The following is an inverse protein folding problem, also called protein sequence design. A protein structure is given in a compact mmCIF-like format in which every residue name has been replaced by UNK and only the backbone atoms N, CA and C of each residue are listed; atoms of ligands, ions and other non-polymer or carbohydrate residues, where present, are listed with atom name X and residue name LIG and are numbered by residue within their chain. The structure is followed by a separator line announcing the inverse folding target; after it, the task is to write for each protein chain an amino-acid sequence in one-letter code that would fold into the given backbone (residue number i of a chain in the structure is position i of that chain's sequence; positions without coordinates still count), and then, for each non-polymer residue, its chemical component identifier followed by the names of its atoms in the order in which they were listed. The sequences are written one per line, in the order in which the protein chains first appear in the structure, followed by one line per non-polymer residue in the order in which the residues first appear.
data_IF_488507617189
#
_entry.id   IF_488507617189
#
_cell.length_a   1.000
_cell.length_b   1.000
_cell.length_c   1.000
_cell.angle_alpha   90.00
_cell.angle_beta   90.00
_cell.angle_gamma   90.00
#
_symmetry.space_group_name_H-M   'P 1'
#
loop_
_entity.id
_entity.type
_entity.pdbx_description
1 polymer ?
#
# COMPACT_ATOMS: atom_id res chain seq x y z
N UNK A 1 20.52 8.75 -39.68
CA UNK A 1 19.90 8.20 -38.52
C UNK A 1 19.27 8.89 -37.63
N UNK A 2 17.64 8.83 -37.92
CA UNK A 2 16.56 9.35 -36.71
C UNK A 2 16.56 9.12 -35.69
N UNK A 3 16.47 10.24 -34.65
CA UNK A 3 16.69 9.76 -33.11
C UNK A 3 15.36 9.59 -32.75
N UNK A 4 15.44 8.66 -31.55
CA UNK A 4 14.14 7.71 -31.47
C UNK A 4 13.34 8.92 -30.59
N UNK A 5 12.51 9.46 -31.62
CA UNK A 5 11.54 10.55 -30.38
C UNK A 5 11.12 9.78 -29.32
N UNK A 6 11.51 10.23 -28.24
CA UNK A 6 11.10 9.70 -26.32
C UNK A 6 9.92 10.20 -26.75
N UNK A 7 8.54 9.41 -26.96
CA UNK A 7 7.16 9.62 -26.81
C UNK A 7 7.18 9.44 -25.47
N UNK A 8 6.64 11.01 -24.92
CA UNK A 8 6.20 11.23 -23.29
C UNK A 8 4.79 9.89 -23.20
N UNK A 9 4.84 9.89 -22.23
CA UNK A 9 4.11 8.25 -21.50
C UNK A 9 3.09 9.45 -21.98
N UNK A 10 1.83 8.47 -22.31
CA UNK A 10 0.20 9.52 -22.27
C UNK A 10 0.05 9.01 -20.46
N UNK A 11 -0.49 10.34 -20.63
CA UNK A 11 -1.07 10.27 -19.00
C UNK A 11 -2.01 9.44 -18.62
N UNK A 12 -1.84 8.79 -17.46
CA UNK A 12 -3.17 7.05 -17.01
C UNK A 12 -4.32 7.56 -17.36
N UNK A 13 -5.07 6.50 -17.49
CA UNK A 13 -6.55 6.64 -18.38
C UNK A 13 -7.35 6.87 -16.70
N UNK A 14 -7.44 7.67 -16.50
CA UNK A 14 -8.88 8.13 -15.28
C UNK A 14 -9.47 7.51 -14.67
N UNK A 15 -10.00 6.53 -15.22
CA UNK A 15 -10.76 5.25 -15.55
C UNK A 15 -10.27 4.20 -14.31
N UNK A 16 -9.23 3.88 -15.32
CA UNK A 16 -8.01 2.93 -14.58
C UNK A 16 -7.46 2.97 -13.33
N UNK A 17 -6.93 4.20 -13.56
CA UNK A 17 -6.02 4.98 -12.53
C UNK A 17 -7.44 4.62 -10.97
N UNK A 18 -8.44 5.09 -10.98
CA UNK A 18 -9.27 5.20 -9.92
C UNK A 18 -9.74 3.30 -9.38
N UNK A 19 -9.90 2.99 -10.57
CA UNK A 19 -10.19 1.32 -10.49
C UNK A 19 -8.95 0.78 -10.00
N UNK A 20 -7.72 1.15 -10.04
CA UNK A 20 -6.70 0.34 -9.21
C UNK A 20 -6.76 0.83 -7.80
N UNK A 21 -6.88 2.22 -7.73
CA UNK A 21 -6.63 2.76 -6.24
C UNK A 21 -8.06 2.00 -5.27
N UNK A 22 -9.42 2.23 -5.89
CA UNK A 22 -10.16 1.55 -4.95
C UNK A 22 -10.27 0.38 -5.16
N UNK A 23 -9.57 -0.85 -5.51
CA UNK A 23 -9.20 -2.26 -5.49
C UNK A 23 -7.57 -2.35 -4.51
N UNK A 24 -7.45 -1.67 -4.22
CA UNK A 24 -6.15 -1.67 -3.74
C UNK A 24 -4.84 -1.92 -4.38
N UNK A 25 -4.80 -1.86 -5.40
CA UNK A 25 -3.86 -1.80 -6.82
C UNK A 25 -3.24 -0.96 -7.55
N UNK A 26 -3.36 0.71 -6.56
CA UNK A 26 -2.27 1.77 -7.23
C UNK A 26 -1.24 1.44 -7.37
N UNK A 27 -0.38 0.77 -6.67
CA UNK A 27 0.92 0.75 -6.84
C UNK A 27 1.62 0.49 -7.33
N UNK A 28 0.61 -0.64 -8.21
CA UNK A 28 1.87 -1.25 -9.78
C UNK A 28 0.78 -1.36 -10.63
N UNK A 29 -0.53 -0.07 -11.05
CA UNK A 29 -0.88 0.41 -11.90
C UNK A 29 0.17 1.42 -12.19
N UNK A 30 0.69 1.73 -11.14
CA UNK A 30 1.51 3.61 -11.27
C UNK A 30 2.93 2.69 -11.91
N UNK A 31 3.56 1.55 -11.43
CA UNK A 31 4.72 0.37 -11.95
C UNK A 31 4.36 0.05 -13.15
N UNK A 32 3.22 -0.90 -13.38
CA UNK A 32 2.85 -0.97 -15.04
C UNK A 32 3.07 -0.19 -16.05
N UNK A 33 2.16 1.13 -15.55
CA UNK A 33 2.59 2.64 -16.38
C UNK A 33 4.17 2.94 -16.27
N UNK A 34 4.47 2.54 -15.96
CA UNK A 34 5.99 3.59 -16.08
C UNK A 34 6.29 4.39 -15.00
N UNK A 35 5.17 4.81 -14.41
CA UNK A 35 5.32 6.01 -13.51
C UNK A 35 6.30 6.18 -12.48
N UNK A 36 6.60 7.51 -11.87
CA UNK A 36 6.73 7.57 -10.44
C UNK A 36 5.98 7.60 -9.36
N UNK A 37 6.41 6.06 -8.79
CA UNK A 37 5.29 5.27 -7.66
C UNK A 37 5.51 6.35 -5.99
N UNK A 38 4.82 6.89 -5.80
CA UNK A 38 4.89 7.75 -4.48
C UNK A 38 5.30 6.41 -3.17
N UNK A 39 5.35 6.80 -2.13
CA UNK A 39 5.45 5.48 -1.14
C UNK A 39 4.43 5.47 -0.34
N UNK A 40 3.50 6.14 -0.11
CA UNK A 40 2.09 6.34 0.19
C UNK A 40 1.14 5.37 -0.79
N UNK A 41 1.25 5.23 -1.98
CA UNK A 41 0.43 4.57 -2.99
C UNK A 41 0.98 3.53 -2.48
N UNK A 42 1.72 2.73 -1.59
CA UNK A 42 2.14 1.34 -1.33
C UNK A 42 1.09 0.98 -0.07
N UNK A 43 0.88 2.07 1.07
CA UNK A 43 -0.16 2.01 1.68
C UNK A 43 -1.13 1.21 1.32
N UNK A 44 -1.82 2.06 -0.10
CA UNK A 44 -3.13 1.95 -0.72
C UNK A 44 -3.57 0.27 -0.70
N UNK A 45 -2.79 -0.99 -1.21
CA UNK A 45 -2.84 -2.35 -0.70
C UNK A 45 -3.54 -2.42 0.67
N UNK A 46 -3.19 -2.46 1.30
CA UNK A 46 -3.51 -2.65 3.00
C UNK A 46 -4.78 -1.64 3.14
N UNK A 47 -4.79 -0.46 2.95
CA UNK A 47 -5.82 0.30 3.24
C UNK A 47 -6.83 -0.17 2.49
N UNK A 48 -7.23 -0.18 1.37
CA UNK A 48 -8.26 -0.15 0.49
C UNK A 48 -8.21 -2.10 -0.21
N UNK A 49 -6.79 -2.66 0.14
CA UNK A 49 -7.09 -3.82 -0.54
C UNK A 49 -8.06 -4.97 0.13
N UNK A 50 -8.93 -6.08 -1.01
CA UNK A 50 -9.47 -6.95 -0.09
C UNK A 50 -8.36 -7.62 1.16
N UNK A 51 -9.86 -8.52 1.43
CA UNK A 51 -8.67 -9.71 2.29
C UNK A 51 -8.13 -10.71 1.55
N UNK A 52 -8.60 -10.73 0.06
CA UNK A 52 -7.58 -11.57 -0.61
C UNK A 52 -6.66 -11.11 -0.97
N UNK A 53 -6.73 -9.68 -1.34
CA UNK A 53 -5.52 -9.12 -1.38
C UNK A 53 -4.70 -9.04 -0.41
N UNK A 54 -4.97 -8.56 0.53
CA UNK A 54 -4.27 -8.61 1.71
C UNK A 54 -3.18 -10.04 2.13
N UNK A 55 -4.36 -10.93 1.92
CA UNK A 55 -3.57 -12.53 2.43
C UNK A 55 -2.54 -12.74 1.06
N UNK A 56 -3.04 -12.69 0.02
CA UNK A 56 -2.04 -13.13 -1.25
C UNK A 56 -0.46 -11.98 -0.76
N UNK A 57 -0.91 -10.87 -0.67
CA UNK A 57 0.87 -9.88 -0.10
C UNK A 57 1.42 -10.39 1.25
N UNK A 58 1.07 -11.12 1.93
CA UNK A 58 1.39 -11.62 2.83
C UNK A 58 2.06 -12.82 2.53
N UNK A 59 1.34 -13.65 1.31
CA UNK A 59 1.86 -15.23 1.49
C UNK A 59 2.84 -15.16 0.03
N UNK A 60 2.79 -14.49 -0.94
CA UNK A 60 3.56 -14.53 -2.31
C UNK A 60 4.45 -13.46 -1.35
N UNK A 61 6.29 -14.01 -2.04
CA UNK A 61 7.34 -13.40 -1.94
C UNK A 61 7.42 -11.90 -2.09
N UNK A 62 8.76 -11.59 -2.02
CA UNK A 62 9.41 -10.04 -1.78
C UNK A 62 9.45 -9.67 -3.39
N UNK A 63 9.42 -10.29 -4.56
CA UNK A 63 9.85 -10.25 -5.01
C UNK A 63 9.34 -10.06 -6.42
N UNK A 64 9.67 -8.63 -6.89
CA UNK A 64 8.54 -8.07 -7.77
C UNK A 64 8.46 -8.94 -9.10
N UNK A 65 8.05 -8.47 -10.46
CA UNK A 65 7.52 -9.15 -12.04
C UNK A 65 8.81 -8.65 -12.06
N UNK A 66 9.15 -9.42 -13.28
CA UNK A 66 10.88 -8.98 -14.03
C UNK A 66 10.50 -7.15 -14.21
N UNK A 67 10.83 -6.42 -13.56
CA UNK A 67 11.04 -5.28 -14.16
C UNK A 67 12.20 -4.65 -14.75
N UNK A 68 13.20 -5.20 -15.07
CA UNK A 68 14.78 -4.54 -16.00
C UNK A 68 15.37 -4.19 -14.91
N UNK A 69 15.89 -2.99 -15.20
CA UNK A 69 16.70 -1.48 -14.71
C UNK A 69 15.81 -1.01 -13.44
N UNK A 70 14.59 -1.24 -13.52
CA UNK A 70 13.86 -0.29 -12.12
C UNK A 70 13.87 -1.37 -10.91
N UNK A 71 14.75 -2.90 -11.24
CA UNK A 71 14.54 -3.78 -10.08
C UNK A 71 14.86 -3.44 -8.57
N UNK A 72 15.89 -2.72 -8.31
CA UNK A 72 16.97 -2.42 -7.40
C UNK A 72 16.13 -1.43 -6.61
N UNK A 73 15.14 -0.56 -7.18
CA UNK A 73 14.59 1.17 -6.51
C UNK A 73 13.29 -0.15 -6.39
N UNK A 74 12.50 -0.97 -6.45
CA UNK A 74 11.46 -1.39 -6.10
C UNK A 74 11.19 -2.23 -5.68
N UNK A 75 12.34 -3.12 -5.38
CA UNK A 75 12.11 -4.58 -4.95
C UNK A 75 12.24 -4.21 -2.91
N UNK A 76 12.66 -2.84 -2.71
CA UNK A 76 12.65 -2.58 -1.03
C UNK A 76 11.58 -2.15 -1.10
N UNK A 77 10.04 -1.64 -1.92
CA UNK A 77 9.33 -1.09 -1.77
C UNK A 77 7.70 -2.87 -1.84
N UNK A 78 8.26 -3.54 -2.44
CA UNK A 78 7.82 -4.75 -2.52
C UNK A 78 7.62 -5.27 -1.09
N UNK A 79 9.49 -5.44 -0.77
CA UNK A 79 9.16 -6.22 0.81
C UNK A 79 8.86 -5.01 1.53
N UNK A 80 8.52 -4.20 1.44
CA UNK A 80 7.71 -2.82 3.02
C UNK A 80 6.07 -3.69 2.74
N UNK A 81 5.59 -3.82 1.21
CA UNK A 81 4.50 -4.03 1.06
C UNK A 81 3.74 -5.47 1.63
N UNK A 82 4.98 -6.43 1.49
CA UNK A 82 4.60 -7.70 1.86
C UNK A 82 4.83 -7.91 3.73
N UNK A 83 5.51 -6.84 3.94
CA UNK A 83 5.73 -6.51 5.71
C UNK A 83 4.38 -5.89 6.25
N UNK A 84 3.63 -5.21 5.50
CA UNK A 84 2.28 -4.37 5.90
C UNK A 84 1.88 -5.07 5.44
N UNK A 85 1.33 -6.11 4.73
CA UNK A 85 0.38 -7.52 4.66
C UNK A 85 0.77 -8.14 6.08
N UNK A 86 1.18 -8.36 6.51
CA UNK A 86 2.01 -9.67 7.13
C UNK A 86 1.19 -8.85 9.00
N UNK A 87 1.77 -7.72 9.41
CA UNK A 87 1.43 -6.71 10.00
C UNK A 87 -0.16 -6.75 10.47
N UNK A 88 -0.89 -6.15 9.28
CA UNK A 88 -2.55 -6.57 9.08
C UNK A 88 -3.27 -7.74 9.39
N UNK A 89 -2.37 -8.85 8.96
CA UNK A 89 -2.49 -10.23 8.91
C UNK A 89 -2.54 -10.53 10.34
N UNK A 90 -1.26 -10.22 11.04
CA UNK A 90 -0.92 -10.73 12.51
C UNK A 90 -1.99 -10.14 13.47
N UNK A 91 -2.31 -8.19 13.14
CA UNK A 91 -3.67 -8.06 13.97
C UNK A 91 -5.15 -8.00 13.54
N UNK A 92 -5.15 -8.60 12.33
CA UNK A 92 -6.77 -9.92 11.65
C UNK A 92 -6.86 -10.85 13.11
N UNK A 93 -5.41 -11.71 13.08
CA UNK A 93 -5.68 -12.76 14.26
C UNK A 93 -5.55 -12.26 15.46
N UNK A 94 -5.15 -11.16 16.07
CA UNK A 94 -4.82 -11.07 17.55
C UNK A 94 -5.91 -10.08 17.92
N UNK A 95 -6.40 -9.49 17.54
CA UNK A 95 -7.52 -8.66 17.65
C UNK A 95 -9.19 -8.97 17.78
N UNK A 96 -9.21 -9.99 16.69
CA UNK A 96 -10.59 -10.48 16.53
C UNK A 96 -11.22 -9.96 15.62
N UNK A 97 -11.46 -8.66 15.76
CA UNK A 97 -11.64 -7.31 14.67
C UNK A 97 -11.72 -7.64 13.13
N UNK A 98 -12.36 -7.47 12.30
CA UNK A 98 -12.26 -7.55 10.55
C UNK A 98 -11.15 -6.51 10.20
N UNK A 99 -11.13 -6.47 8.76
CA UNK A 99 -10.31 -5.81 8.28
C UNK A 99 -11.11 -4.44 7.52
N UNK A 100 -12.21 -4.48 7.89
CA UNK A 100 -12.59 -3.01 7.62
C UNK A 100 -12.65 -2.60 8.81
N UNK A 101 -12.69 -2.58 9.97
CA UNK A 101 -12.60 -1.84 11.56
C UNK A 101 -11.23 -1.37 10.89
N UNK A 102 -9.91 -2.16 10.75
CA UNK A 102 -8.72 -1.96 10.60
C UNK A 102 -8.70 -1.23 10.09
N UNK A 103 -8.71 -1.06 8.90
CA UNK A 103 -8.95 -0.22 6.95
C UNK A 103 -9.77 1.46 7.58
N UNK A 104 -11.01 1.16 8.00
CA UNK A 104 -11.60 2.60 8.68
C UNK A 104 -10.86 3.33 9.73
N UNK A 105 -10.70 2.66 10.86
CA UNK A 105 -10.04 2.98 12.38
C UNK A 105 -8.59 3.30 12.15
N UNK A 106 -7.65 3.00 11.08
CA UNK A 106 -6.22 3.24 11.15
C UNK A 106 -5.87 3.64 9.32
N UNK A 107 -5.99 3.09 9.12
CA UNK A 107 -5.15 2.89 7.47
C UNK A 107 -5.37 3.69 6.52
N UNK A 108 -6.65 3.98 6.67
CA UNK A 108 -7.19 4.48 5.23
C UNK A 108 -6.99 6.37 5.70
N UNK A 109 -6.57 6.43 7.20
CA UNK A 109 -6.46 7.92 7.83
C UNK A 109 -4.94 7.87 7.50
N UNK A 110 -4.79 6.82 7.89
CA UNK A 110 -2.98 6.81 7.34
C UNK A 110 -2.47 7.08 5.70
N UNK A 111 -3.42 6.46 5.04
CA UNK A 111 -3.16 6.58 3.35
C UNK A 111 -2.90 7.95 2.81
N UNK A 112 -4.31 8.83 3.36
CA UNK A 112 -4.71 10.06 3.18
C UNK A 112 -3.78 10.90 4.40
N UNK A 113 -3.18 11.20 5.23
CA UNK A 113 -2.57 11.89 5.73
C UNK A 113 -1.10 11.61 4.87
N UNK A 114 -0.38 10.24 4.70
CA UNK A 114 0.36 10.11 3.72
C UNK A 114 0.62 10.85 2.42
N UNK A 115 -0.23 11.28 1.59
CA UNK A 115 -0.83 11.68 0.87
C UNK A 115 -1.15 13.08 0.36
N UNK A 116 -1.56 13.56 1.82
CA UNK A 116 -1.76 15.19 1.80
C UNK A 116 -0.13 15.24 2.45
N UNK A 117 1.20 14.70 2.66
CA UNK A 117 2.67 15.26 3.25
C UNK A 117 3.38 14.59 2.56
N UNK A 118 2.96 13.77 1.28
CA UNK A 118 3.88 13.42 0.47
C UNK A 118 3.98 14.29 -1.01
N UNK A 119 5.29 15.74 0.02
CA UNK A 119 5.84 16.22 -1.38
C UNK A 119 6.87 14.70 -1.86
N UNK A 120 6.68 14.19 -3.09
CA UNK A 120 7.22 13.06 -3.53
C UNK A 120 8.65 12.63 -3.39
N UNK A 121 8.69 11.77 -2.41
CA UNK A 121 9.96 11.05 -1.89
C UNK A 121 10.34 11.24 -0.64
N UNK A 122 10.17 11.72 0.25
CA UNK A 122 10.74 11.73 1.96
C UNK A 122 10.47 10.79 2.65
N UNK A 123 9.53 9.89 2.16
CA UNK A 123 9.48 8.57 2.94
C UNK A 123 9.47 7.01 2.44
N UNK A 124 10.75 6.51 3.05
CA UNK A 124 11.46 5.50 2.58
C UNK A 124 10.60 3.96 2.97
N UNK A 125 10.92 2.88 2.35
CA UNK A 125 10.24 1.89 2.93
C UNK A 125 9.96 1.83 4.18
N UNK A 126 10.83 1.25 4.63
CA UNK A 126 10.74 0.94 6.12
C UNK A 126 9.83 2.03 6.84
N UNK A 127 10.44 3.39 6.74
CA UNK A 127 9.27 4.36 7.39
C UNK A 127 8.02 4.16 7.50
N UNK A 128 7.56 3.70 5.83
CA UNK A 128 6.30 3.64 5.73
C UNK A 128 5.72 2.25 6.18
N UNK A 129 6.26 1.08 6.55
CA UNK A 129 6.17 0.13 7.33
C UNK A 129 5.70 0.22 8.69
N UNK A 130 6.67 1.28 9.14
CA UNK A 130 6.61 1.53 10.58
C UNK A 130 5.54 2.68 11.25
N UNK A 131 5.37 3.07 10.28
CA UNK A 131 3.77 4.16 10.39
C UNK A 131 2.62 3.04 10.16
N UNK A 132 2.36 2.20 9.29
CA UNK A 132 1.39 1.05 9.00
C UNK A 132 0.92 0.34 11.13
N UNK A 133 2.31 -0.22 11.02
CA UNK A 133 2.30 -0.71 12.39
C UNK A 133 2.19 0.17 13.42
N UNK A 134 2.31 1.39 13.48
CA UNK A 134 2.29 2.56 15.08
C UNK A 134 0.71 2.51 14.78
N UNK A 135 0.03 2.87 13.64
CA UNK A 135 -1.26 3.16 13.55
C UNK A 135 -1.96 1.87 14.15
N UNK A 136 -1.90 0.93 13.62
CA UNK A 136 -2.32 -0.32 14.13
C UNK A 136 -2.62 -0.58 15.33
N UNK A 137 -1.31 0.00 16.20
CA UNK A 137 -1.07 -0.40 17.65
C UNK A 137 -1.93 0.83 18.39
N UNK A 138 -1.97 1.70 17.56
CA UNK A 138 -2.56 2.88 18.64
C UNK A 138 -4.10 2.58 18.27
N UNK A 139 -4.61 2.05 17.15
CA UNK A 139 -6.11 1.70 17.05
C UNK A 139 -6.56 0.36 17.99
N UNK A 140 -5.50 -0.39 18.82
CA UNK A 140 -5.54 -1.66 19.74
C UNK A 140 -5.79 -1.08 20.81
N UNK A 141 -4.53 -0.16 21.52
CA UNK A 141 -4.45 0.10 22.23
C UNK A 141 -6.23 1.43 22.84
N UNK A 142 -6.64 1.96 21.33
CA UNK A 142 -7.95 2.23 22.10
C UNK A 142 -9.03 1.88 22.05
N UNK A 143 -8.96 0.75 21.54
CA UNK A 143 -9.54 -0.82 21.86
C UNK A 143 -9.87 -1.38 22.84
N UNK A 144 -8.78 -1.17 23.62
CA UNK A 144 -8.75 -2.09 24.69
C UNK A 144 -9.66 -1.85 26.13
N UNK A 145 -10.56 -0.60 25.77
CA UNK A 145 -11.51 0.13 26.67
C UNK A 145 -12.99 -0.46 25.78
N UNK A 146 -12.88 -0.98 24.77
CA UNK A 146 -14.39 -1.41 24.59
C UNK A 146 -14.14 -2.45 23.34
N UNK A 147 -14.68 -3.89 23.54
CA UNK A 147 -14.39 -4.84 22.58
C UNK A 147 -15.09 -4.60 21.05
N UNK A 148 -14.44 -4.89 19.91
CA UNK A 148 -14.94 -4.66 18.76
C UNK A 148 -16.50 -5.20 18.89
N UNK A 149 -17.79 -4.61 18.86
CA UNK A 149 -18.45 -5.31 18.56
C UNK A 149 -19.66 -3.74 18.13
N UNK A 150 -19.58 -4.01 16.64
CA UNK A 150 -20.73 -3.35 15.56
C UNK A 150 -21.22 -4.25 14.84
N UNK A 151 -22.61 -4.61 14.83
CA UNK A 151 -23.45 -5.30 14.20
C UNK A 151 -23.58 -5.16 12.83
#
# INVERSE_FOLDING_TARGET
MVGAMTRRPSPPDPTAAWASFSSGRYADHLVEAGLPVPGWAWVNAVARGSAYVVASLAMVGTDPPDLGDREDVLRPWYRARHTMALVVTERLNSSGCDLAYLQRGALQGLELELAATSHLFERGPIETTALVSDALDVLHRGSSSGACYWD
#
